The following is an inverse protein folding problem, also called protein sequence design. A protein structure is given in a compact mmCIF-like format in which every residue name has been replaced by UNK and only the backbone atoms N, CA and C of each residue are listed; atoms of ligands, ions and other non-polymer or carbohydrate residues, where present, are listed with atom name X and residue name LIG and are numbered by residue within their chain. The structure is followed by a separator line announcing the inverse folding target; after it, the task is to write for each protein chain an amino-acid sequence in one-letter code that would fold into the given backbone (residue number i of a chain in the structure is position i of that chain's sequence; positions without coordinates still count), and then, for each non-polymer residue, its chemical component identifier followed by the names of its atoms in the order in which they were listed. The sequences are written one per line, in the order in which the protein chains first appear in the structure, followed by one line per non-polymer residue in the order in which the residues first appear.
data_IF_147936498011
#
_entry.id   IF_147936498011
#
_cell.length_a   1.000
_cell.length_b   1.000
_cell.length_c   1.000
_cell.angle_alpha   90.00
_cell.angle_beta   90.00
_cell.angle_gamma   90.00
#
_symmetry.space_group_name_H-M   'P 1'
#
loop_
_entity.id
_entity.type
_entity.pdbx_description
1 polymer ?
#
# COMPACT_ATOMS: atom_id res chain seq x y z
N UNK A 1 -5.89 10.34 1.77
CA UNK A 1 -5.44 9.70 0.92
C UNK A 1 -4.27 8.39 2.10
N UNK A 2 -4.58 7.27 1.82
CA UNK A 2 -3.43 6.34 2.65
C UNK A 2 -3.11 5.54 2.53
N UNK A 3 -1.63 4.77 2.74
CA UNK A 3 -1.35 3.37 2.19
C UNK A 3 -1.21 2.38 2.91
N UNK A 4 -1.44 1.57 3.29
CA UNK A 4 -2.16 -0.04 4.22
C UNK A 4 -1.02 -0.96 3.36
N UNK A 5 -0.32 -1.58 4.25
CA UNK A 5 0.69 -2.81 3.87
C UNK A 5 0.20 -4.19 4.72
N UNK A 6 -0.40 -5.13 3.61
CA UNK A 6 -0.91 -6.44 4.65
C UNK A 6 0.25 -7.20 4.67
N UNK A 7 0.58 -7.37 6.11
CA UNK A 7 1.72 -8.54 6.24
C UNK A 7 2.93 -8.48 5.46
N UNK A 8 3.67 -7.72 5.40
CA UNK A 8 4.61 -7.41 4.62
C UNK A 8 5.54 -8.17 5.10
N UNK A 9 6.64 -9.04 4.02
CA UNK A 9 7.33 -10.10 3.97
C UNK A 9 8.57 -9.69 3.93
N UNK A 10 8.74 -8.82 3.00
CA UNK A 10 10.10 -8.40 2.25
C UNK A 10 10.81 -7.23 3.08
N UNK A 11 11.68 -6.90 4.11
CA UNK A 11 11.73 -5.65 4.67
C UNK A 11 12.48 -5.00 2.96
N UNK A 12 13.31 -4.85 2.53
CA UNK A 12 13.65 -3.73 1.88
C UNK A 12 12.22 -3.09 0.59
N UNK A 13 11.77 -3.94 0.35
CA UNK A 13 10.01 -3.47 -0.08
C UNK A 13 9.71 -2.61 0.87
N UNK A 14 9.37 -3.11 2.24
CA UNK A 14 8.92 -2.36 2.96
C UNK A 14 9.24 -0.93 3.41
N UNK A 15 10.49 -0.75 3.51
CA UNK A 15 11.17 0.33 3.99
C UNK A 15 11.16 1.35 2.54
N UNK A 16 11.63 0.91 1.00
CA UNK A 16 11.06 1.45 -0.30
C UNK A 16 9.63 1.94 -0.05
N UNK A 17 8.57 1.51 0.40
CA UNK A 17 7.10 1.97 0.45
C UNK A 17 6.94 3.69 1.60
N UNK A 18 7.46 3.14 3.13
CA UNK A 18 7.31 3.72 3.98
C UNK A 18 8.09 4.76 3.35
N UNK A 19 9.39 5.00 2.82
CA UNK A 19 10.17 6.09 1.99
C UNK A 19 9.27 6.77 1.21
N UNK A 20 8.33 6.23 0.23
CA UNK A 20 7.81 6.76 -0.80
C UNK A 20 6.35 6.93 0.24
N UNK A 21 6.05 6.91 1.33
CA UNK A 21 4.52 7.96 1.81
C UNK A 21 5.56 8.72 2.37
N UNK A 22 6.48 9.03 2.84
CA UNK A 22 7.16 10.33 3.38
C UNK A 22 7.50 11.24 2.34
N UNK A 23 8.21 10.62 0.87
CA UNK A 23 8.04 11.71 0.00
C UNK A 23 6.80 12.40 -0.13
N UNK A 24 5.75 12.07 -0.12
CA UNK A 24 4.56 12.62 -0.65
C UNK A 24 3.37 12.84 0.29
N UNK A 25 3.91 12.33 1.53
CA UNK A 25 2.91 13.21 2.93
C UNK A 25 1.81 12.09 2.97
N UNK A 26 1.95 10.71 2.38
CA UNK A 26 0.85 10.38 2.87
C UNK A 26 1.35 9.08 4.13
N UNK A 27 0.47 8.96 4.66
CA UNK A 27 0.31 8.24 6.25
C UNK A 27 -0.28 6.47 6.07
N UNK A 28 1.08 5.91 6.77
CA UNK A 28 0.71 4.45 6.19
C UNK A 28 0.23 3.67 7.67
N UNK A 29 -0.59 2.88 7.12
CA UNK A 29 -0.84 1.61 8.21
C UNK A 29 -0.31 0.35 7.36
N UNK A 30 0.53 -0.15 8.63
CA UNK A 30 1.38 -1.34 9.25
C UNK A 30 0.55 -2.54 9.48
N UNK A 31 0.09 -3.42 8.83
CA UNK A 31 -0.68 -4.69 9.47
C UNK A 31 0.24 -5.79 9.84
N UNK A 32 0.12 -6.08 10.95
CA UNK A 32 0.93 -7.29 11.18
C UNK A 32 0.42 -8.68 11.37
N UNK A 33 1.28 -10.02 11.18
CA UNK A 33 2.49 -10.16 11.42
C UNK A 33 3.36 -9.65 10.45
N UNK A 34 4.44 -8.71 10.43
CA UNK A 34 5.87 -8.96 9.71
C UNK A 34 6.73 -10.27 9.50
N UNK A 35 7.09 -10.55 8.59
CA UNK A 35 8.60 -11.61 8.48
C UNK A 35 9.55 -11.20 9.03
N UNK A 36 9.36 -9.73 9.42
CA UNK A 36 10.78 -9.00 10.28
C UNK A 36 10.55 -8.07 10.74
N UNK A 37 11.58 -7.42 11.50
CA UNK A 37 11.56 -6.30 12.57
C UNK A 37 11.38 -5.40 11.94
N UNK A 38 10.70 -4.05 12.18
CA UNK A 38 10.74 -2.57 11.53
C UNK A 38 12.00 -1.95 12.01
N UNK A 39 12.82 -2.50 13.08
CA UNK A 39 13.88 -1.54 12.91
C UNK A 39 15.35 -2.82 12.33
N UNK A 40 14.97 -3.68 11.43
CA UNK A 40 15.97 -4.59 10.53
C UNK A 40 16.69 -3.44 9.81
N UNK A 41 18.33 -3.50 9.72
CA UNK A 41 19.02 -3.00 8.61
C UNK A 41 18.12 -2.89 7.66
N UNK A 42 18.05 -3.73 7.24
CA UNK A 42 17.44 -3.65 5.37
C UNK A 42 16.37 -2.54 5.52
N UNK A 43 15.14 -2.45 6.18
CA UNK A 43 13.78 -1.58 6.58
C UNK A 43 14.96 -0.09 6.41
N UNK A 44 15.95 -0.10 7.51
CA UNK A 44 16.06 1.14 7.86
C UNK A 44 16.87 1.76 6.65
N UNK A 45 17.32 0.53 5.88
CA UNK A 45 18.88 1.24 4.64
C UNK A 45 17.45 1.70 3.49
N UNK A 46 16.71 1.13 3.26
CA UNK A 46 15.39 1.84 2.13
C UNK A 46 14.95 2.65 2.33
N UNK A 47 14.63 2.70 3.98
CA UNK A 47 13.90 4.18 4.02
C UNK A 47 14.58 5.26 4.34
N UNK A 48 15.48 4.76 4.70
CA UNK A 48 17.16 6.25 4.76
C UNK A 48 16.52 6.96 6.25
N UNK A 49 16.68 8.39 6.32
CA UNK A 49 16.36 8.84 7.66
C UNK A 49 15.29 9.15 7.28
N UNK A 50 14.13 9.28 6.14
CA UNK A 50 12.93 9.81 6.00
C UNK A 50 12.40 8.99 7.24
N UNK A 51 12.44 8.22 7.86
CA UNK A 51 11.68 7.43 8.54
C UNK A 51 11.12 8.40 9.89
N UNK A 52 12.06 9.04 10.27
CA UNK A 52 11.67 10.41 11.25
C UNK A 52 10.53 10.74 10.94
N UNK A 53 10.11 11.48 10.26
CA UNK A 53 9.26 12.00 9.42
C UNK A 53 7.68 11.36 8.93
N UNK A 54 7.76 9.77 9.52
CA UNK A 54 6.75 9.14 8.47
C UNK A 54 5.87 9.41 9.80
N UNK A 55 4.31 9.26 9.15
CA UNK A 55 3.15 9.28 10.11
C UNK A 55 3.01 7.52 9.48
N UNK A 56 3.17 6.56 10.53
CA UNK A 56 3.02 5.53 10.55
C UNK A 56 2.20 4.81 12.11
N UNK A 57 1.08 3.87 11.66
CA UNK A 57 -0.01 3.50 12.20
C UNK A 57 0.13 2.14 12.73
N UNK A 58 0.58 1.20 13.34
CA UNK A 58 0.33 -0.52 13.14
C UNK A 58 -0.57 -1.15 13.91
N UNK A 59 -0.55 -2.09 13.18
CA UNK A 59 -2.06 -2.98 13.67
C UNK A 59 -1.69 -3.96 13.75
N UNK A 60 -1.76 -4.67 14.85
CA UNK A 60 -1.62 -6.09 15.71
C UNK A 60 -1.70 -7.26 14.99
N UNK A 61 -3.07 -6.89 13.82
CA UNK A 61 -3.70 -7.88 13.09
C UNK A 61 -4.85 -7.37 11.95
N UNK A 62 -4.80 -8.14 11.00
CA UNK A 62 -6.01 -7.51 10.35
C UNK A 62 -7.52 -6.93 10.83
N UNK A 63 -7.94 -7.81 11.60
CA UNK A 63 -9.15 -7.29 12.40
C UNK A 63 -8.91 -5.81 13.32
N UNK A 64 -7.62 -5.61 13.92
CA UNK A 64 -7.13 -4.75 14.83
C UNK A 64 -7.72 -3.38 13.49
N UNK A 65 -7.05 -3.77 11.93
CA UNK A 65 -6.98 -2.76 11.47
C UNK A 65 -8.21 -2.19 10.90
N UNK A 66 -8.95 -3.44 10.77
CA UNK A 66 -10.55 -2.60 10.28
C UNK A 66 -11.28 -2.40 11.60
N UNK A 67 -11.07 -2.93 12.72
CA UNK A 67 -11.78 -1.67 13.86
C UNK A 67 -11.39 -0.42 13.63
N UNK A 68 -10.20 -0.29 13.20
CA UNK A 68 -9.49 1.46 13.89
C UNK A 68 -10.14 1.96 12.40
N UNK A 69 -10.07 1.28 10.91
CA UNK A 69 -10.29 2.14 9.92
C UNK A 69 -11.71 2.70 9.78
N UNK A 70 -11.29 4.26 9.08
CA UNK A 70 -12.30 4.80 8.61
C UNK A 70 -13.23 4.35 7.89
N UNK A 71 -14.84 4.06 8.38
CA UNK A 71 -15.64 3.20 7.40
C UNK A 71 -15.90 4.29 5.92
N UNK A 72 -15.88 5.38 6.07
CA UNK A 72 -15.81 6.66 5.21
C UNK A 72 -15.00 6.39 4.14
N UNK A 73 -13.74 5.86 4.28
CA UNK A 73 -12.26 5.53 3.57
C UNK A 73 -12.84 3.94 2.60
N UNK A 74 -12.33 4.40 1.56
CA UNK A 74 -12.70 2.69 0.81
C UNK A 74 -11.25 2.18 0.88
N UNK A 75 -11.13 0.86 1.12
CA UNK A 75 -10.15 0.20 0.71
C UNK A 75 -9.88 -0.57 -1.01
N UNK A 76 -9.00 -0.02 -1.14
CA UNK A 76 -8.95 -0.27 -2.78
C UNK A 76 -7.49 -1.01 -2.57
N UNK A 77 -7.77 -2.65 -3.38
CA UNK A 77 -6.65 -3.80 -3.14
C UNK A 77 -6.39 -3.69 -4.17
N UNK A 78 -4.57 -3.75 -4.27
CA UNK A 78 -4.13 -3.82 -5.56
C UNK A 78 -3.73 -5.01 -5.43
N UNK A 79 -4.36 -5.77 -6.95
CA UNK A 79 -4.08 -7.45 -6.80
C UNK A 79 -3.95 -7.43 -8.04
N UNK A 80 -3.00 -8.68 -8.85
CA UNK A 80 -2.90 -9.46 -9.78
C UNK A 80 -4.44 -9.50 -10.91
N UNK A 81 -5.81 -10.31 -9.49
CA UNK A 81 -6.97 -10.70 -9.78
C UNK A 81 -8.03 -9.99 -9.94
N UNK A 82 -7.24 -8.58 -10.01
CA UNK A 82 -8.18 -7.07 -10.09
C UNK A 82 -9.61 -7.63 -11.21
N UNK A 83 -10.44 -6.70 -10.68
CA UNK A 83 -11.77 -6.64 -11.69
C UNK A 83 -11.85 -5.38 -12.31
N UNK A 84 -10.90 -4.42 -11.94
CA UNK A 84 -10.81 -2.95 -12.61
C UNK A 84 -9.33 -2.82 -12.70
N UNK A 85 -8.83 -2.27 -14.20
CA UNK A 85 -7.41 -2.06 -14.51
C UNK A 85 -7.84 -0.03 -14.35
N UNK A 86 -5.98 -0.38 -13.42
CA UNK A 86 -5.81 0.88 -12.77
C UNK A 86 -5.96 2.24 -13.52
N UNK A 87 -5.97 2.37 -14.58
CA UNK A 87 -6.51 3.61 -15.33
C UNK A 87 -7.62 3.73 -15.95
N UNK A 88 -8.65 2.94 -15.44
CA UNK A 88 -10.12 3.18 -15.26
C UNK A 88 -10.91 3.34 -14.12
N UNK A 89 -10.08 3.09 -12.89
CA UNK A 89 -10.36 3.19 -11.61
C UNK A 89 -10.14 4.87 -11.49
N UNK A 90 -11.77 5.30 -10.64
CA UNK A 90 -11.70 6.52 -10.14
C UNK A 90 -11.39 6.88 -8.79
N UNK A 91 -10.30 7.31 -8.24
CA UNK A 91 -9.62 7.37 -6.71
C UNK A 91 -10.04 8.42 -5.98
N UNK A 92 -10.59 8.46 -4.89
CA UNK A 92 -10.86 9.49 -3.69
C UNK A 92 -9.77 9.79 -2.98
N UNK A 93 -9.64 11.05 -2.47
CA UNK A 93 -8.90 11.75 -1.57
C UNK A 93 -8.84 11.08 -0.39
N UNK A 94 -10.20 10.26 0.20
CA UNK A 94 -10.03 9.31 1.71
C UNK A 94 -9.85 8.15 0.98
N UNK A 95 -9.34 7.88 -0.27
CA UNK A 95 -9.06 6.09 -0.01
C UNK A 95 -7.83 5.41 0.36
N UNK A 96 -8.32 4.27 0.89
CA UNK A 96 -6.85 3.43 1.78
C UNK A 96 -6.20 2.58 0.98
N UNK A 97 -5.42 3.03 -0.16
CA UNK A 97 -4.76 1.50 -0.98
C UNK A 97 -3.76 0.60 -0.71
N UNK A 98 -4.33 -0.39 -0.43
CA UNK A 98 -3.86 -1.62 0.52
C UNK A 98 -2.99 -2.37 -0.68
N UNK A 99 -1.91 -2.80 -0.06
CA UNK A 99 -1.01 -4.11 -1.09
C UNK A 99 -0.92 -5.14 -0.11
N UNK A 100 -1.13 -6.27 -0.99
CA UNK A 100 -0.67 -7.47 0.00
C UNK A 100 0.71 -7.79 0.08
N UNK A 101 0.87 -8.95 0.35
CA UNK A 101 2.24 -9.76 0.52
C UNK A 101 3.08 -9.64 -0.41
N UNK A 102 4.50 -9.87 -0.73
CA UNK A 102 5.25 -10.12 -2.54
C UNK A 102 5.05 -11.28 -2.40
N UNK A 103 5.29 -12.19 -1.47
CA UNK A 103 5.18 -13.85 -1.40
C UNK A 103 3.56 -14.56 -2.19
N UNK A 104 2.71 -13.85 -1.22
CA UNK A 104 1.33 -14.74 -1.17
C UNK A 104 -0.17 -13.75 -2.02
N UNK A 105 0.15 -12.25 -2.01
CA UNK A 105 -0.38 -11.92 -2.65
C UNK A 105 -1.56 -10.98 -0.98
N UNK A 106 -2.60 -11.00 -0.89
CA UNK A 106 -3.73 -10.65 0.00
C UNK A 106 -4.86 -12.25 0.02
N UNK A 107 -4.94 -12.90 1.25
CA UNK A 107 -6.06 -13.85 1.32
C UNK A 107 -7.23 -13.38 0.87
N UNK A 108 -8.54 -14.30 0.81
CA UNK A 108 -9.68 -13.90 0.23
C UNK A 108 -10.38 -13.29 1.23
N UNK A 109 -10.23 -13.26 2.64
CA UNK A 109 -10.85 -12.31 3.63
C UNK A 109 -10.21 -11.18 3.38
N UNK A 110 -9.48 -10.86 2.67
CA UNK A 110 -8.93 -9.38 2.26
C UNK A 110 -9.42 -9.06 0.92
N UNK A 111 -9.78 -9.79 0.51
CA UNK A 111 -10.12 -9.38 -0.96
C UNK A 111 -11.73 -8.83 -0.72
N UNK A 112 -12.55 -10.12 -0.10
CA UNK A 112 -14.07 -9.92 0.49
C UNK A 112 -14.26 -8.32 1.04
N UNK A 113 -13.31 -7.83 1.82
CA UNK A 113 -13.34 -6.65 2.79
C UNK A 113 -13.08 -5.58 1.74
N UNK A 114 -12.30 -5.40 0.41
CA UNK A 114 -11.76 -4.46 -0.20
C UNK A 114 -13.06 -3.73 -0.79
N UNK A 115 -13.33 -2.47 -1.06
CA UNK A 115 -14.25 -2.20 -1.77
C UNK A 115 -14.07 -2.02 -3.17
N UNK A 116 -12.78 -2.16 -4.21
CA UNK A 116 -12.47 -2.23 -5.05
C UNK A 116 -11.32 -3.02 -4.97
N UNK A 117 -10.76 -3.76 -6.39
CA UNK A 117 -9.87 -4.94 -6.65
C UNK A 117 -9.11 -4.17 -8.01
N UNK A 118 -8.12 -3.46 -7.97
CA UNK A 118 -7.64 -3.15 -8.81
C UNK A 118 -6.36 -3.73 -9.34
N UNK A 119 -6.18 -3.51 -10.69
CA UNK A 119 -4.97 -4.14 -11.80
C UNK A 119 -4.47 -3.42 -12.15
N UNK A 120 -2.95 -2.94 -12.32
CA UNK A 120 -2.14 -2.59 -12.92
C UNK A 120 -2.19 -3.91 -14.49
N UNK A 121 -2.54 -3.20 -15.86
CA UNK A 121 -2.38 -4.42 -16.73
C UNK A 121 -1.19 -4.49 -17.47
N UNK A 122 -0.45 -5.33 -17.59
CA UNK A 122 0.62 -5.64 -17.69
C UNK A 122 1.01 -6.56 -19.47
N UNK A 123 2.11 -6.10 -19.91
CA UNK A 123 2.19 -6.91 -21.09
C UNK A 123 2.90 -8.57 -20.64
N UNK A 124 2.00 -9.10 -22.18
CA UNK A 124 2.00 -10.42 -21.81
C UNK A 124 3.85 -10.65 -22.01
N UNK A 125 4.58 -11.43 -21.24
CA UNK A 125 4.11 -12.35 -20.43
C UNK A 125 4.37 -12.62 -19.10
N UNK A 126 4.36 -10.90 -18.65
CA UNK A 126 4.74 -10.51 -17.15
C UNK A 126 3.47 -11.29 -16.64
N UNK A 127 3.56 -11.11 -15.24
CA UNK A 127 2.67 -11.86 -14.75
C UNK A 127 2.31 -11.02 -13.38
N UNK A 128 2.94 -10.27 -12.98
CA UNK A 128 3.51 -9.18 -11.73
C UNK A 128 4.87 -8.22 -11.55
N UNK A 129 4.03 -7.35 -11.07
CA UNK A 129 4.93 -6.24 -10.59
C UNK A 129 5.61 -6.27 -9.46
N UNK A 130 6.93 -5.87 -8.95
CA UNK A 130 7.26 -5.79 -7.63
C UNK A 130 6.14 -5.16 -6.79
N UNK A 131 5.85 -5.13 -5.58
CA UNK A 131 4.41 -4.68 -4.48
C UNK A 131 5.03 -3.14 -4.78
N UNK A 132 6.72 -3.03 -4.45
CA UNK A 132 6.88 -1.39 -4.23
C UNK A 132 6.39 -0.42 -5.38
N UNK A 133 6.81 -0.88 -6.53
CA UNK A 133 6.50 -0.25 -7.95
C UNK A 133 5.15 0.00 -8.25
N UNK A 134 4.19 -1.35 -7.80
CA UNK A 134 2.90 -1.34 -7.93
C UNK A 134 2.33 0.05 -7.33
N UNK A 135 2.85 0.14 -5.54
CA UNK A 135 2.34 0.72 -4.84
C UNK A 135 2.67 2.05 -4.94
N UNK A 136 3.56 2.51 -5.73
CA UNK A 136 4.27 3.50 -6.13
C UNK A 136 3.58 4.33 -7.85
N UNK A 137 2.96 3.23 -8.88
CA UNK A 137 2.11 3.28 -9.79
C UNK A 137 0.68 3.91 -8.92
N UNK A 138 0.18 3.31 -8.72
CA UNK A 138 -1.50 3.14 -7.69
C UNK A 138 -1.00 4.50 -6.87
N UNK A 139 0.05 5.03 -6.39
CA UNK A 139 -0.30 6.15 -5.32
C UNK A 139 -0.22 7.56 -6.31
N UNK A 140 0.94 7.18 -7.25
CA UNK A 140 1.52 8.30 -7.60
C UNK A 140 -0.24 9.00 -9.01
N UNK A 141 -0.79 7.33 -9.63
CA UNK A 141 -1.89 7.91 -10.34
C UNK A 141 -3.38 8.56 -9.15
N UNK A 142 -3.40 8.18 -8.11
CA UNK A 142 -4.18 8.42 -6.73
C UNK A 142 -4.18 10.13 -6.74
N UNK A 143 -3.51 10.12 -6.51
CA UNK A 143 -2.49 11.60 -6.27
C UNK A 143 -2.85 12.77 -7.34
N UNK A 144 -2.48 12.27 -8.74
CA UNK A 144 -2.76 12.63 -9.37
C UNK A 144 -4.01 13.25 -9.90
N UNK A 145 -5.29 12.24 -9.80
CA UNK A 145 -6.78 12.40 -10.00
C UNK A 145 -7.25 13.10 -8.72
N UNK A 146 -6.52 13.16 -7.60
CA UNK A 146 -7.16 13.54 -5.96
C UNK A 146 -6.58 15.07 -5.99
N UNK A 147 -5.62 15.08 -6.71
CA UNK A 147 -4.77 16.68 -6.88
C UNK A 147 -3.91 17.13 -5.66
N UNK A 148 -3.76 15.73 -4.75
CA UNK A 148 -2.71 15.73 -3.93
C UNK A 148 -1.75 15.69 -3.38
N UNK A 149 -0.69 16.01 -4.92
CA UNK A 149 0.59 15.84 -4.79
C UNK A 149 0.77 16.95 -4.06
N UNK A 150 2.03 17.01 -3.46
CA UNK A 150 2.45 17.61 -2.65
C UNK A 150 3.08 19.24 -3.21
N UNK A 151 2.54 20.02 -3.25
CA UNK A 151 3.16 21.30 -3.67
C UNK A 151 4.60 21.75 -3.28
N UNK A 152 5.41 22.14 -4.24
CA UNK A 152 6.37 22.27 -4.63
C UNK A 152 7.08 24.05 -3.87
#
# INVERSE_FOLDING_TARGET
MRLALFEPDIPQNTGALLRLAVCFGVEVDLIEPCRFLLDDRRVKRAGLDYLENLSLRRHASWQAFLAEHDPRSRLVLMTTSGSVALHRFAFAAEDTILLGRESAGAPEVVHRAAAARVVIPLHWPARSLNVTLAGAIALAEALRQTGLFPLQ
#
